data_IF_639489945631
#
_entry.id   IF_639489945631
#
_cell.length_a   1.000
_cell.length_b   1.000
_cell.length_c   1.000
_cell.angle_alpha   90.00
_cell.angle_beta   90.00
_cell.angle_gamma   90.00
#
_symmetry.space_group_name_H-M   'P 1'
#
loop_
_entity.id
_entity.type
_entity.pdbx_description
1 polymer ?
#
# COMPACT_ATOMS: atom_id res chain seq x y z
N UNK A 1 -5.26 22.53 3.64
CA UNK A 1 -6.27 21.83 4.61
C UNK A 1 -6.50 22.44 5.47
N UNK A 2 -8.21 22.72 5.87
CA UNK A 2 -8.02 23.54 7.07
C UNK A 2 -8.52 22.42 8.23
N UNK A 3 -8.39 23.38 9.62
CA UNK A 3 -8.65 22.73 10.78
C UNK A 3 -9.81 21.13 10.74
N UNK A 4 -11.17 21.96 10.40
CA UNK A 4 -11.70 21.00 10.56
C UNK A 4 -11.64 19.17 9.73
N UNK A 5 -10.94 19.94 8.41
CA UNK A 5 -10.91 19.01 7.86
C UNK A 5 -9.77 17.73 8.26
N UNK A 6 -8.95 18.43 9.00
CA UNK A 6 -7.94 18.31 9.74
C UNK A 6 -8.95 16.57 10.67
N UNK A 7 -9.11 17.53 11.80
CA UNK A 7 -10.09 17.02 12.84
C UNK A 7 -10.81 15.71 12.56
N UNK A 8 -11.39 16.28 11.28
CA UNK A 8 -12.54 14.56 10.38
C UNK A 8 -11.76 13.28 10.03
N UNK A 9 -10.52 13.89 9.82
CA UNK A 9 -9.82 12.70 8.97
C UNK A 9 -9.33 11.96 10.26
N UNK A 10 -8.85 12.98 11.74
CA UNK A 10 -8.29 11.95 13.21
C UNK A 10 -9.67 11.33 13.90
N UNK A 11 -10.81 11.65 13.02
CA UNK A 11 -12.11 11.07 13.97
C UNK A 11 -12.90 9.91 13.00
N UNK A 12 -12.23 9.68 11.83
CA UNK A 12 -13.11 9.19 10.84
C UNK A 12 -12.13 8.26 10.03
N UNK A 13 -10.87 8.55 9.64
CA UNK A 13 -10.01 7.56 8.99
C UNK A 13 -9.34 6.59 9.73
N UNK A 14 -9.62 5.28 9.57
CA UNK A 14 -9.57 4.26 10.18
C UNK A 14 -7.92 3.92 10.54
N UNK A 15 -6.91 4.76 9.52
CA UNK A 15 -5.65 4.50 9.67
C UNK A 15 -5.11 5.51 10.77
N UNK A 16 -5.65 6.56 11.22
CA UNK A 16 -5.25 7.59 12.08
C UNK A 16 -6.00 6.89 13.69
N UNK A 17 -7.11 6.32 13.61
CA UNK A 17 -8.00 5.97 14.85
C UNK A 17 -6.64 4.52 14.80
N UNK A 18 -6.42 3.63 14.36
CA UNK A 18 -5.15 3.22 14.73
C UNK A 18 -4.40 3.78 14.92
N UNK A 19 -3.90 4.37 14.67
CA UNK A 19 -2.63 4.90 15.63
C UNK A 19 -2.71 5.44 16.44
N UNK A 20 -4.28 5.87 17.42
CA UNK A 20 -4.59 6.19 18.21
C UNK A 20 -4.80 5.56 19.66
N UNK A 21 -4.76 4.10 18.64
CA UNK A 21 -5.58 2.89 19.50
C UNK A 21 -4.32 2.39 20.54
N UNK A 22 -4.79 2.45 21.73
CA UNK A 22 -4.74 1.78 23.06
C UNK A 22 -3.44 0.21 22.65
N UNK A 23 -4.12 0.12 22.18
CA UNK A 23 -2.59 -1.38 21.32
C UNK A 23 -2.48 -1.27 20.08
N UNK A 24 -2.17 -0.13 19.51
CA UNK A 24 -1.16 0.26 18.29
C UNK A 24 -0.19 -0.37 18.28
N UNK A 25 0.82 -0.54 19.08
CA UNK A 25 2.29 -1.29 18.49
C UNK A 25 1.31 -2.84 18.35
N UNK A 26 0.93 -3.39 19.14
CA UNK A 26 0.69 -4.69 19.31
C UNK A 26 0.58 -4.82 17.60
N UNK A 27 -1.14 -4.22 17.86
CA UNK A 27 -1.82 -4.34 15.99
C UNK A 27 -0.80 -4.40 15.13
N UNK A 28 0.19 -3.70 15.10
CA UNK A 28 0.84 -3.25 13.76
C UNK A 28 2.72 -3.86 14.23
N UNK A 29 2.57 -4.72 14.92
CA UNK A 29 3.84 -5.30 14.94
C UNK A 29 3.36 -6.86 14.51
N UNK A 30 2.05 -6.90 14.91
CA UNK A 30 1.54 -8.39 14.05
C UNK A 30 1.05 -8.10 12.50
N UNK A 31 -0.05 -7.88 12.51
CA UNK A 31 -0.68 -7.35 11.19
C UNK A 31 0.42 -6.37 9.97
N UNK A 32 0.90 -6.08 10.62
CA UNK A 32 2.02 -5.09 10.16
C UNK A 32 3.09 -6.16 9.03
N UNK A 33 3.89 -6.73 10.06
CA UNK A 33 4.49 -8.24 9.53
C UNK A 33 3.59 -8.99 8.74
N UNK A 34 2.96 -9.38 9.33
CA UNK A 34 2.12 -10.60 8.53
C UNK A 34 1.42 -10.47 7.41
N UNK A 35 1.02 -9.23 6.82
CA UNK A 35 0.12 -8.69 5.84
C UNK A 35 1.17 -7.75 4.75
N UNK A 36 1.88 -7.30 5.69
CA UNK A 36 2.87 -5.76 4.61
C UNK A 36 3.59 -6.66 4.60
N UNK A 37 4.77 -6.82 5.75
CA UNK A 37 6.05 -7.05 5.22
C UNK A 37 6.04 -8.98 4.37
N UNK A 38 5.20 -9.86 4.91
CA UNK A 38 5.74 -10.89 4.23
C UNK A 38 4.61 -11.28 3.38
N UNK A 39 3.60 -10.09 3.06
CA UNK A 39 3.08 -9.95 1.81
C UNK A 39 1.71 -10.92 1.19
N UNK A 40 1.25 -11.36 2.88
CA UNK A 40 0.31 -12.11 2.91
C UNK A 40 -1.13 -11.62 2.11
N UNK A 41 -1.94 -12.34 1.61
CA UNK A 41 -3.24 -12.32 1.17
C UNK A 41 -4.27 -12.70 2.65
N UNK A 42 -5.50 -12.85 1.99
CA UNK A 42 -6.55 -13.15 2.81
C UNK A 42 -6.44 -14.47 3.74
N UNK A 43 -5.93 -14.59 4.83
CA UNK A 43 -5.50 -15.61 5.49
C UNK A 43 -6.69 -16.02 6.58
N UNK A 44 -6.72 -17.23 7.08
CA UNK A 44 -7.73 -18.40 7.89
C UNK A 44 -7.44 -17.37 9.25
N UNK A 45 -8.57 -17.28 9.75
CA UNK A 45 -8.63 -16.97 11.38
C UNK A 45 -7.82 -17.86 12.26
N UNK A 46 -7.63 -19.42 11.79
CA UNK A 46 -6.64 -20.17 12.70
C UNK A 46 -5.44 -19.78 12.88
N UNK A 47 -4.64 -19.71 11.16
CA UNK A 47 -3.45 -18.50 10.95
C UNK A 47 -3.27 -17.48 11.75
N UNK A 48 -4.18 -17.20 11.59
CA UNK A 48 -3.94 -15.08 12.09
C UNK A 48 -3.97 -15.38 13.73
N UNK A 49 -4.66 -16.13 14.20
CA UNK A 49 -4.77 -16.31 15.85
C UNK A 49 -3.57 -17.16 16.39
N UNK A 50 -2.65 -17.81 15.83
CA UNK A 50 -1.78 -18.60 15.99
C UNK A 50 -0.66 -17.82 15.94
N UNK A 51 -0.75 -16.93 14.82
CA UNK A 51 0.54 -15.77 14.60
C UNK A 51 0.50 -14.43 16.06
N UNK A 52 -0.27 -14.07 16.42
CA UNK A 52 -0.97 -13.51 17.34
C UNK A 52 -1.02 -13.94 18.99
N UNK A 53 -1.31 -15.64 19.19
CA UNK A 53 -0.79 -15.77 20.44
C UNK A 53 -0.13 -15.99 20.78
N UNK A 54 1.49 -16.36 19.58
CA UNK A 54 2.80 -16.79 19.89
C UNK A 54 3.23 -15.06 20.22
N UNK A 55 3.11 -13.67 19.54
CA UNK A 55 3.59 -12.72 19.96
C UNK A 55 2.74 -12.19 21.18
N UNK A 56 1.19 -12.32 21.69
CA UNK A 56 0.87 -12.38 23.25
C UNK A 56 1.94 -12.79 24.04
N UNK A 57 1.83 -14.29 23.41
CA UNK A 57 2.87 -15.20 24.76
C UNK A 57 4.06 -14.38 24.60
N UNK A 58 5.19 -14.33 23.57
CA UNK A 58 6.21 -13.34 23.98
C UNK A 58 6.20 -12.22 24.69
N UNK A 59 5.40 -11.51 24.90
CA UNK A 59 5.53 -9.70 25.09
C UNK A 59 4.98 -10.57 26.83
N UNK A 60 3.81 -11.13 27.04
CA UNK A 60 3.41 -11.28 28.39
C UNK A 60 4.76 -12.52 28.73
N UNK A 61 5.65 -13.11 28.56
CA UNK A 61 6.84 -13.78 29.51
C UNK A 61 7.75 -12.86 29.91
N UNK A 62 7.66 -11.08 29.38
CA UNK A 62 8.50 -10.68 29.94
C UNK A 62 8.49 -10.31 30.93
N UNK A 63 6.99 -10.31 31.67
CA UNK A 63 6.77 -10.02 33.24
C UNK A 63 5.41 -10.92 33.18
N UNK A 64 5.98 -11.90 34.13
CA UNK A 64 4.73 -12.77 34.02
C UNK A 64 4.22 -13.03 35.33
N UNK A 65 4.52 -12.16 36.19
CA UNK A 65 3.56 -11.83 37.11
C UNK A 65 2.75 -10.67 37.39
N UNK A 66 2.55 -9.92 35.80
CA UNK A 66 2.06 -8.85 35.78
C UNK A 66 1.89 -9.12 34.18
N UNK A 67 1.20 -9.73 33.65
CA UNK A 67 0.94 -9.62 32.24
C UNK A 67 0.48 -8.93 31.13
N UNK A 68 0.29 -8.18 30.53
CA UNK A 68 0.05 -6.63 29.83
C UNK A 68 -1.26 -6.95 28.94
N UNK A 69 -1.50 -8.24 28.43
CA UNK A 69 -2.45 -8.12 27.04
C UNK A 69 -3.13 -9.65 27.55
N UNK A 70 -4.39 -9.40 28.20
CA UNK A 70 -5.31 -10.77 28.78
C UNK A 70 -6.42 -11.10 28.24
N UNK A 71 -6.44 -10.46 27.18
CA UNK A 71 -7.25 -10.98 26.22
C UNK A 71 -6.63 -11.53 25.31
N UNK A 72 -7.58 -12.59 24.21
CA UNK A 72 -7.29 -13.97 23.40
C UNK A 72 -6.74 -13.05 22.22
N UNK A 73 -5.76 -14.14 21.62
CA UNK A 73 -5.61 -13.35 20.16
C UNK A 73 -6.89 -13.10 19.20
N UNK A 74 -8.09 -14.23 19.24
CA UNK A 74 -9.56 -13.90 18.87
C UNK A 74 -10.11 -12.84 19.04
N UNK A 75 -10.04 -12.36 20.14
CA UNK A 75 -11.37 -11.33 20.83
C UNK A 75 -10.06 -10.26 20.60
N UNK A 76 -9.11 -9.93 20.12
CA UNK A 76 -8.50 -8.66 19.36
C UNK A 76 -8.85 -8.72 17.68
N UNK A 77 -8.86 -9.72 17.24
CA UNK A 77 -9.09 -9.72 15.97
C UNK A 77 -10.45 -9.21 15.47
N UNK A 78 -11.07 -9.83 16.32
CA UNK A 78 -12.63 -9.30 16.14
C UNK A 78 -13.01 -7.84 16.69
N UNK A 79 -12.00 -7.07 17.42
CA UNK A 79 -12.61 -5.97 17.68
C UNK A 79 -11.58 -4.84 16.77
N UNK A 80 -10.48 -5.79 15.71
CA UNK A 80 -9.75 -5.30 14.96
C UNK A 80 -10.78 -5.05 13.80
N UNK A 81 -11.07 -6.28 13.56
CA UNK A 81 -12.28 -5.86 12.29
C UNK A 81 -13.44 -5.45 12.46
N UNK A 82 -13.94 -5.01 13.97
CA UNK A 82 -15.38 -4.53 13.94
C UNK A 82 -15.61 -3.57 13.24
N UNK A 83 -17.25 -3.16 13.13
CA UNK A 83 -17.54 -1.91 12.36
C UNK A 83 -16.98 -1.19 12.73
N UNK A 84 -16.56 -0.26 13.82
CA UNK A 84 -16.09 0.74 14.40
C UNK A 84 -14.46 1.04 14.55
N UNK A 85 -13.76 -0.11 14.41
CA UNK A 85 -12.41 -0.56 14.07
C UNK A 85 -11.99 0.02 12.53
N UNK A 86 -12.45 -1.28 11.59
CA UNK A 86 -12.42 -1.31 10.49
C UNK A 86 -10.85 -1.28 10.10
N UNK A 87 -10.15 -1.88 11.06
CA UNK A 87 -8.42 -2.00 10.37
C UNK A 87 -8.26 -3.49 9.81
N UNK A 88 -9.27 -4.76 10.17
CA UNK A 88 -8.94 -5.94 9.25
C UNK A 88 -10.74 -5.69 8.63
N UNK A 89 -10.40 -7.02 7.69
CA UNK A 89 -11.54 -7.17 6.72
C UNK A 89 -11.57 -8.68 7.05
N UNK A 90 -12.98 -9.01 7.73
CA UNK A 90 -13.48 -10.08 8.20
C UNK A 90 -14.39 -10.81 7.07
N UNK A 91 -14.57 -11.83 6.98
CA UNK A 91 -15.29 -12.68 5.71
C UNK A 91 -15.10 -14.03 5.46
N UNK A 92 -16.36 -14.75 4.91
CA UNK A 92 -15.88 -16.11 4.35
C UNK A 92 -15.90 -16.13 3.36
N UNK A 93 -14.88 -16.45 2.64
CA UNK A 93 -14.25 -16.87 1.52
C UNK A 93 -15.42 -17.91 0.64
N UNK A 94 -15.82 -18.11 -0.50
CA UNK A 94 -16.30 -18.57 -1.06
C UNK A 94 -16.12 -20.45 -0.88
N UNK A 95 -16.81 -20.92 -0.20
CA UNK A 95 -16.48 -22.81 -0.22
C UNK A 95 -15.60 -22.85 1.11
N UNK A 96 -15.12 -22.09 1.77
CA UNK A 96 -14.49 -22.22 3.12
C UNK A 96 -15.67 -22.51 4.23
N UNK A 97 -15.20 -22.81 4.68
CA UNK A 97 -15.97 -23.32 6.24
C UNK A 97 -15.30 -22.68 7.55
N UNK A 98 -14.11 -21.85 7.32
CA UNK A 98 -14.04 -20.75 8.60
C UNK A 98 -13.91 -19.52 7.86
N UNK A 99 -13.45 -18.64 9.03
CA UNK A 99 -13.30 -16.84 8.86
C UNK A 99 -11.99 -16.67 8.01
N UNK A 100 -11.91 -16.03 7.19
CA UNK A 100 -10.71 -15.43 6.78
C UNK A 100 -10.57 -13.47 6.98
N UNK A 101 -9.34 -13.17 6.93
CA UNK A 101 -8.52 -11.95 7.87
C UNK A 101 -8.22 -11.04 6.26
N UNK A 102 -8.30 -10.22 6.06
CA UNK A 102 -7.14 -9.25 5.26
C UNK A 102 -6.74 -7.96 5.87
N UNK A 103 -6.10 -7.16 5.25
CA UNK A 103 -5.27 -6.24 5.44
C UNK A 103 -6.14 -5.04 4.80
N UNK A 104 -6.86 -3.80 5.85
CA UNK A 104 -7.57 -2.86 4.53
C UNK A 104 -6.60 -2.18 4.39
N UNK A 105 -6.84 -1.24 3.44
CA UNK A 105 -5.72 0.00 2.81
C UNK A 105 -5.34 0.70 4.25
N UNK A 106 -6.41 0.89 5.30
CA UNK A 106 -5.77 1.92 6.14
C UNK A 106 -4.89 1.00 7.15
N UNK A 107 -4.60 -0.29 7.41
CA UNK A 107 -4.00 -0.76 7.94
C UNK A 107 -2.02 -0.58 7.81
N UNK A 108 -2.28 -0.58 5.59
CA UNK A 108 -0.91 -0.24 5.11
C UNK A 108 -0.88 0.75 5.34
N UNK A 109 -1.83 1.87 5.34
CA UNK A 109 -1.06 3.47 5.69
C UNK A 109 -1.04 4.18 6.95
N UNK A 110 -1.21 2.93 8.04
CA UNK A 110 -0.97 3.60 9.27
C UNK A 110 0.77 2.58 9.89
N UNK A 111 0.80 1.47 8.98
CA UNK A 111 2.12 0.90 9.08
C UNK A 111 2.91 1.36 8.38
N UNK A 112 2.84 1.92 6.83
CA UNK A 112 4.00 2.39 6.43
C UNK A 112 4.16 4.09 6.96
N UNK A 113 2.96 4.43 7.55
CA UNK A 113 3.68 5.90 8.72
C UNK A 113 4.31 5.76 9.77
N UNK A 114 4.18 4.50 10.48
CA UNK A 114 4.97 3.80 11.32
C UNK A 114 6.23 3.47 10.83
N UNK A 115 7.04 2.73 10.29
CA UNK A 115 7.79 2.41 9.29
C UNK A 115 8.82 3.66 8.98
N UNK A 116 7.80 5.07 8.10
CA UNK A 116 8.45 6.17 7.96
C UNK A 116 9.12 6.80 9.43
N UNK A 117 8.56 6.61 10.51
CA UNK A 117 9.09 7.36 11.54
C UNK A 117 10.64 6.68 12.01
N UNK A 118 10.71 5.66 11.69
CA UNK A 118 12.23 4.90 11.93
C UNK A 118 13.08 5.47 10.80
N UNK A 119 14.55 5.59 12.26
CA UNK A 119 15.59 6.54 10.93
C UNK A 119 16.22 5.60 10.00
N UNK A 120 15.59 6.15 8.32
CA UNK A 120 16.50 5.93 7.23
C UNK A 120 17.69 5.63 7.59
N UNK A 121 18.53 4.64 7.82
CA UNK A 121 19.95 4.90 8.18
C UNK A 121 20.69 5.08 6.91
N UNK A 122 20.07 5.18 5.65
CA UNK A 122 20.57 5.80 4.22
C UNK A 122 19.35 6.39 2.98
N UNK A 123 19.74 7.85 2.70
CA UNK A 123 18.70 8.33 2.09
C UNK A 123 19.62 8.21 0.63
N UNK A 124 18.72 7.38 -0.15
CA UNK A 124 19.68 7.46 -1.80
C UNK A 124 18.83 8.17 -2.28
N UNK A 125 19.40 9.50 -1.77
CA UNK A 125 19.04 11.02 -2.75
C UNK A 125 19.01 10.93 -4.19
N UNK A 126 20.46 10.48 -4.45
CA UNK A 126 20.85 10.29 -5.99
C UNK A 126 20.39 9.44 -6.69
N UNK A 127 19.44 8.62 -6.43
CA UNK A 127 18.57 7.32 -6.83
C UNK A 127 17.42 8.24 -6.94
N UNK A 128 16.96 9.12 -6.01
CA UNK A 128 15.28 9.69 -5.90
C UNK A 128 15.74 11.05 -7.17
N UNK A 129 16.87 11.84 -6.93
CA UNK A 129 17.03 12.70 -7.78
C UNK A 129 17.19 12.27 -9.33
N UNK A 130 17.70 10.86 -9.64
CA UNK A 130 17.68 10.81 -10.83
C UNK A 130 16.09 10.18 -11.80
N UNK A 131 15.52 9.49 -10.36
CA UNK A 131 14.30 9.48 -11.07
C UNK A 131 13.38 10.50 -11.19
N UNK A 132 13.22 11.65 -10.40
CA UNK A 132 13.10 13.10 -10.69
C UNK A 132 13.13 13.40 -12.21
N UNK A 133 14.27 13.75 -12.08
CA UNK A 133 15.04 14.01 -13.54
C UNK A 133 14.67 13.13 -15.25
N UNK A 134 14.35 11.96 -14.95
CA UNK A 134 13.54 10.84 -15.72
C UNK A 134 12.53 11.53 -15.94
N UNK A 135 11.67 11.57 -14.88
CA UNK A 135 10.02 12.09 -14.64
C UNK A 135 10.04 13.23 -15.49
N UNK A 136 10.62 14.20 -15.14
CA UNK A 136 10.76 15.56 -15.51
C UNK A 136 11.06 15.55 -17.13
N UNK A 137 12.07 14.92 -17.72
CA UNK A 137 12.78 14.45 -19.26
C UNK A 137 11.59 13.70 -19.69
N UNK A 138 10.56 12.72 -19.08
CA UNK A 138 9.82 12.25 -19.82
C UNK A 138 8.21 13.25 -20.08
N UNK A 139 8.32 13.50 -19.05
CA UNK A 139 7.28 15.23 -19.03
C UNK A 139 7.32 15.81 -20.63
N UNK A 140 8.28 16.41 -20.43
CA UNK A 140 8.80 17.41 -21.56
C UNK A 140 8.87 16.78 -23.06
N UNK A 141 9.11 15.71 -23.15
CA UNK A 141 9.12 14.88 -23.91
C UNK A 141 7.82 14.38 -24.57
N UNK A 142 6.73 13.91 -23.89
CA UNK A 142 5.64 13.65 -23.63
C UNK A 142 4.34 14.86 -23.84
N UNK A 143 4.85 15.98 -23.70
CA UNK A 143 4.15 17.89 -23.69
C UNK A 143 5.06 18.24 -25.61
N UNK A 144 5.97 17.99 -25.42
CA UNK A 144 6.81 18.57 -26.80
C UNK A 144 6.11 18.37 -28.73
N UNK A 145 4.60 19.41 -29.01
CA UNK A 145 4.00 18.95 -30.34
C UNK A 145 5.54 19.56 -31.08
N UNK A 146 6.45 20.05 -30.86
CA UNK A 146 7.21 20.38 -32.66
C UNK A 146 8.02 19.24 -33.23
N UNK A 147 7.83 19.01 -33.96
CA UNK A 147 8.70 17.72 -34.82
C UNK A 147 10.38 18.24 -34.75
N UNK A 148 10.92 19.35 -34.69
CA UNK A 148 11.60 19.71 -35.02
C UNK A 148 12.84 19.80 -33.59
N UNK A 149 12.05 19.99 -32.56
CA UNK A 149 13.05 19.95 -30.85
C UNK A 149 12.63 18.74 -30.70
N UNK A 150 11.70 17.75 -31.31
CA UNK A 150 11.83 16.16 -30.73
C UNK A 150 13.00 15.47 -31.78
N UNK A 151 13.57 15.82 -32.81
CA UNK A 151 14.57 15.15 -33.52
C UNK A 151 15.91 15.59 -32.43
N UNK A 152 15.83 17.08 -32.73
CA UNK A 152 17.30 17.55 -31.68
C UNK A 152 17.30 16.98 -30.48
N UNK A 153 16.13 16.47 -29.42
CA UNK A 153 16.51 15.98 -28.74
C UNK A 153 17.04 14.57 -28.88
N UNK A 154 16.50 13.91 -29.84
CA UNK A 154 17.03 12.56 -30.28
C UNK A 154 18.25 12.36 -30.89
N UNK A 155 18.43 13.53 -31.47
CA UNK A 155 20.21 13.09 -31.61
C UNK A 155 21.43 13.87 -30.77
N UNK A 156 20.79 14.58 -29.41
CA UNK A 156 21.73 14.37 -28.09
C UNK A 156 21.32 13.48 -27.74
N UNK A 157 20.30 12.39 -27.37
CA UNK A 157 20.63 11.07 -26.95
C UNK A 157 20.95 9.90 -27.55
N UNK A 158 21.32 10.07 -29.20
CA UNK A 158 21.84 9.52 -29.90
C UNK A 158 23.82 9.12 -29.37
N UNK A 159 23.70 11.16 -29.45
CA UNK A 159 25.66 11.45 -28.81
C UNK A 159 25.37 11.11 -27.52
N UNK A 160 24.31 10.74 -26.98
CA UNK A 160 25.09 10.56 -25.11
C UNK A 160 25.05 8.88 -25.07
N UNK A 161 24.42 8.21 -25.51
CA UNK A 161 24.43 6.67 -26.06
C UNK A 161 26.13 6.40 -26.48
N UNK A 162 26.31 7.06 -27.58
CA UNK A 162 27.52 6.80 -28.55
C UNK A 162 28.85 6.90 -27.84
N UNK A 163 28.65 7.83 -26.51
CA UNK A 163 29.78 8.50 -25.72
C UNK A 163 30.01 7.21 -24.50
N UNK A 164 28.85 6.68 -23.94
CA UNK A 164 28.57 5.77 -23.34
C UNK A 164 29.18 4.15 -23.62
N UNK A 165 28.63 3.82 -24.71
CA UNK A 165 29.55 2.58 -25.68
C UNK A 165 31.04 2.72 -25.87
N UNK A 166 31.45 4.57 -26.05
CA UNK A 166 32.75 4.43 -26.55
C UNK A 166 33.46 4.12 -25.19
N UNK A 167 32.97 4.81 -23.56
CA UNK A 167 33.74 4.78 -22.55
C UNK A 167 33.44 3.05 -22.35
N UNK A 168 32.81 2.26 -22.43
CA UNK A 168 32.07 0.85 -21.90
C UNK A 168 33.51 -0.08 -23.16
N UNK A 169 33.74 0.13 -24.31
CA UNK A 169 35.04 -0.57 -25.01
C UNK A 169 36.04 -0.07 -24.64
N UNK A 170 36.58 1.46 -24.11
CA UNK A 170 37.62 1.63 -23.46
C UNK A 170 38.20 0.76 -21.92
N UNK A 171 36.81 0.89 -21.20
CA UNK A 171 37.01 0.37 -20.05
C UNK A 171 35.36 -0.53 -19.68
N UNK A 172 36.01 -1.80 -19.81
CA UNK A 172 34.48 -2.81 -19.85
C UNK A 172 33.86 -2.66 -18.30
N UNK A 173 34.26 -2.17 -17.09
CA UNK A 173 33.59 -2.14 -15.98
C UNK A 173 33.09 -0.95 -16.21
N UNK A 174 33.71 0.18 -16.33
CA UNK A 174 32.91 1.44 -16.73
C UNK A 174 31.50 1.86 -16.19
N UNK A 175 30.63 0.93 -16.59
CA UNK A 175 29.23 0.64 -16.73
C UNK A 175 28.46 0.16 -15.68
N UNK A 176 29.53 -1.06 -14.57
CA UNK A 176 29.05 -1.21 -13.41
C UNK A 176 28.65 -0.61 -12.17
N UNK A 177 27.40 -1.22 -11.53
CA UNK A 177 26.98 -0.76 -10.52
C UNK A 177 28.25 -0.83 -9.30
N UNK A 178 28.40 0.18 -8.18
CA UNK A 178 29.13 -0.26 -7.42
C UNK A 178 28.20 -1.40 -6.04
N UNK A 179 28.57 -1.78 -5.41
CA UNK A 179 27.93 -2.26 -4.33
C UNK A 179 26.70 -1.33 -3.45
N UNK A 180 27.22 -0.62 -3.25
CA UNK A 180 26.67 0.99 -2.37
C UNK A 180 24.79 1.16 -3.41
N UNK A 181 25.46 1.21 -4.80
CA UNK A 181 24.48 1.44 -6.00
C UNK A 181 23.79 0.18 -5.92
N UNK A 182 23.76 -0.73 -6.06
CA UNK A 182 23.38 -2.14 -5.86
C UNK A 182 22.19 -2.10 -4.66
N UNK A 183 22.56 -2.16 -3.33
CA UNK A 183 21.70 -1.71 -2.15
C UNK A 183 20.90 -0.78 -2.52
N UNK A 184 21.35 0.78 -2.98
CA UNK A 184 20.29 1.38 -3.46
C UNK A 184 18.99 0.91 -4.11
N UNK A 185 19.43 0.90 -5.13
CA UNK A 185 18.50 0.59 -6.33
C UNK A 185 17.58 -1.04 -5.87
N UNK A 186 18.33 -1.92 -5.13
CA UNK A 186 17.38 -2.43 -4.29
C UNK A 186 16.38 -2.33 -3.35
N UNK A 187 16.92 -1.61 -2.36
CA UNK A 187 15.94 -0.52 -1.19
C UNK A 187 14.71 -0.06 -2.23
N UNK A 188 15.19 0.98 -3.43
CA UNK A 188 14.35 1.54 -4.05
C UNK A 188 13.19 0.95 -4.39
N UNK A 189 13.71 -0.21 -5.19
CA UNK A 189 12.63 -1.28 -5.92
C UNK A 189 12.37 -1.78 -5.41
N UNK A 190 12.28 -2.27 -3.44
CA UNK A 190 11.21 -3.00 -2.38
C UNK A 190 10.40 -2.45 -2.21
N UNK A 191 10.65 -0.49 -1.97
CA UNK A 191 9.96 0.36 -1.75
C UNK A 191 8.55 0.64 -2.15
N UNK A 192 9.13 0.90 -3.70
CA UNK A 192 8.30 0.53 -4.54
C UNK A 192 6.89 -0.42 -5.36
N UNK A 193 7.50 -1.61 -5.24
CA UNK A 193 7.19 -2.86 -4.92
C UNK A 193 5.67 -3.02 -3.56
N UNK A 194 6.26 -2.44 -2.59
CA UNK A 194 5.25 -2.54 -1.44
C UNK A 194 3.98 -1.57 -1.89
N UNK A 195 4.75 -0.11 -2.05
CA UNK A 195 3.78 0.74 -2.38
C UNK A 195 2.69 0.41 -3.70
N UNK A 196 3.00 -0.30 -4.55
CA UNK A 196 2.17 -1.23 -5.69
C UNK A 196 1.70 -2.37 -5.23
N UNK A 197 1.90 -2.69 -4.35
CA UNK A 197 0.91 -4.19 -3.57
C UNK A 197 -0.07 -3.34 -2.63
N UNK A 198 -0.13 -2.19 -1.81
CA UNK A 198 -1.09 -1.41 -1.33
C UNK A 198 -1.89 -0.99 -2.32
N UNK A 199 -1.40 -0.30 -3.21
CA UNK A 199 -2.28 0.27 -4.47
C UNK A 199 -3.29 -0.80 -4.81
N UNK A 200 -3.07 -2.23 -4.58
CA UNK A 200 -3.74 -3.57 -5.40
C UNK A 200 -4.83 -3.64 -4.52
N UNK A 201 -4.13 -3.60 -2.75
CA UNK A 201 -5.59 -3.54 -2.10
C UNK A 201 -6.39 -2.36 -2.02
N UNK A 202 -5.98 -1.11 -2.38
CA UNK A 202 -6.97 0.18 -2.48
C UNK A 202 -7.71 -0.40 -3.75
N UNK A 203 -7.93 -0.56 -4.44
CA UNK A 203 -8.30 -0.65 -6.18
C UNK A 203 -9.26 -2.04 -5.66
N UNK A 204 -9.04 -2.85 -4.93
CA UNK A 204 -9.71 -4.19 -4.96
C UNK A 204 -11.27 -3.61 -4.16
N UNK A 205 -10.95 -2.56 -2.75
CA UNK A 205 -11.61 -1.65 -1.79
C UNK A 205 -12.67 -1.32 -2.49
N UNK A 206 -11.88 -0.21 -3.43
CA UNK A 206 -12.60 0.28 -4.47
C UNK A 206 -14.05 -0.51 -5.51
N UNK A 207 -13.55 -1.32 -5.57
CA UNK A 207 -14.32 -2.17 -6.26
C UNK A 207 -15.70 -3.14 -5.61
N UNK A 208 -15.07 -3.24 -4.45
CA UNK A 208 -15.95 -3.87 -3.38
C UNK A 208 -16.57 -2.65 -2.89
N UNK A 209 -16.78 -1.53 -2.57
CA UNK A 209 -17.40 -0.34 -2.71
C UNK A 209 -18.56 -0.20 -3.47
N UNK A 210 -18.27 -0.28 -4.75
CA UNK A 210 -18.87 -0.20 -6.24
C UNK A 210 -19.61 -1.29 -6.16
N UNK A 211 -19.17 -2.34 -6.05
CA UNK A 211 -20.49 -3.89 -5.52
C UNK A 211 -21.46 -3.70 -4.55
N UNK A 212 -20.75 -2.88 -3.44
CA UNK A 212 -21.48 -2.90 -2.76
C UNK A 212 -23.17 -1.93 -2.91
N UNK A 213 -22.86 -0.64 -3.53
CA UNK A 213 -23.52 0.16 -3.91
C UNK A 213 -24.50 -0.26 -4.66
N UNK A 214 -24.10 -1.26 -6.03
CA UNK A 214 -24.73 -1.78 -7.56
C UNK A 214 -25.78 -2.59 -6.46
N UNK A 215 -25.48 -3.28 -5.47
CA UNK A 215 -26.36 -4.32 -4.94
C UNK A 215 -27.39 -3.55 -4.16
N UNK A 216 -27.04 -2.57 -3.40
CA UNK A 216 -27.87 -1.46 -2.76
C UNK A 216 -29.29 -1.17 -3.68
N UNK A 217 -28.55 -0.53 -5.01
CA UNK A 217 -29.30 0.49 -5.79
C UNK A 217 -30.54 -0.87 -6.70
N UNK A 218 -29.47 -2.66 -6.61
CA UNK A 218 -30.73 -3.20 -7.56
C UNK A 218 -31.79 -3.54 -6.44
N UNK A 219 -31.42 -4.05 -5.12
CA UNK A 219 -32.23 -4.05 -3.99
C UNK A 219 -33.26 -3.11 -3.99
N UNK A 220 -33.26 -1.86 -4.07
CA UNK A 220 -33.69 -0.48 -3.79
C UNK A 220 -34.77 -0.04 -5.22
N UNK A 221 -34.68 -0.71 -6.31
CA UNK A 221 -35.02 -0.57 -7.53
C UNK A 221 -36.57 -0.63 -8.13
N UNK A 222 -37.15 0.35 -8.57
CA UNK A 222 -38.78 0.02 -8.77
C UNK A 222 -38.97 0.68 -9.93
N UNK A 223 -37.92 0.57 -10.62
CA UNK A 223 -37.70 1.15 -12.35
C UNK A 223 -37.82 -0.06 -13.55
N UNK A 224 -37.54 0.09 -14.63
CA UNK A 224 -37.27 -0.90 -15.25
C UNK A 224 -35.60 -1.22 -15.28
N UNK A 225 -35.28 -2.51 -15.89
CA UNK A 225 -33.93 -2.57 -16.01
C UNK A 225 -33.29 -1.84 -17.03
N UNK A 226 -33.69 -1.13 -18.36
CA UNK A 226 -32.89 -0.84 -18.91
C UNK A 226 -32.29 0.45 -18.07
N UNK A 227 -33.10 1.37 -17.16
CA UNK A 227 -32.61 2.35 -16.46
C UNK A 227 -31.96 2.06 -15.76
N UNK A 228 -32.02 1.55 -14.58
CA UNK A 228 -30.99 0.81 -13.89
C UNK A 228 -29.44 0.49 -15.10
N UNK A 229 -29.62 -0.25 -15.57
CA UNK A 229 -28.45 -0.40 -16.35
C UNK A 229 -27.61 0.87 -16.91
N UNK A 230 -28.38 1.69 -17.39
CA UNK A 230 -27.84 2.90 -17.50
C UNK A 230 -27.05 3.50 -16.31
N UNK A 231 -27.78 3.77 -15.54
CA UNK A 231 -27.77 4.39 -14.39
C UNK A 231 -26.31 4.12 -13.68
N UNK A 232 -25.83 2.88 -13.62
CA UNK A 232 -24.87 1.70 -13.06
C UNK A 232 -23.79 2.18 -13.96
N UNK A 233 -24.10 2.78 -15.15
CA UNK A 233 -22.99 2.51 -16.22
C UNK A 233 -22.26 4.04 -16.43
N UNK A 234 -23.40 4.89 -16.74
CA UNK A 234 -22.91 6.52 -16.20
C UNK A 234 -22.05 7.22 -14.79
N UNK A 235 -22.85 6.35 -13.31
CA UNK A 235 -22.29 6.19 -12.70
C UNK A 235 -20.28 6.08 -12.59
N UNK A 236 -20.09 5.03 -13.79
CA UNK A 236 -18.72 5.00 -14.18
C UNK A 236 -18.02 6.02 -14.85
N UNK A 237 -18.64 7.10 -15.57
CA UNK A 237 -17.84 7.80 -16.45
C UNK A 237 -17.23 9.39 -15.64
N UNK A 238 -17.35 9.16 -14.64
CA UNK A 238 -17.00 10.63 -13.21
C UNK A 238 -15.69 10.14 -12.84
N UNK A 239 -15.36 9.06 -13.03
CA UNK A 239 -13.64 8.55 -12.38
C UNK A 239 -13.07 8.86 -13.66
N UNK A 240 -12.66 9.59 -13.94
CA UNK A 240 -11.17 10.37 -14.88
C UNK A 240 -10.46 11.75 -14.03
#
# INVERSE_FOLDING_TARGET
>A
MEYAQIEALRERHPAWRMLRATHAPLLLSVLGRFFVEEGRGASSEGELVAALDDQLYAINAQDPENPRFLRTAAEYLADWAGPESGFLRRFYPLGADEIHYDATPALEKAYAWVQGLAEQSFVGTESRLQTAVDLLRQIAQGTESDPAKRLDQLERRKQDIEREIAQLRQDPQSGLLDRTAVRERYQQFATTARELLADFRQVEENFRALDRSARERIATWQGSKGELLAELVHGRSMID
#
